data_IF_756175699242
#
_entry.id   IF_756175699242
#
_cell.length_a   1.000
_cell.length_b   1.000
_cell.length_c   1.000
_cell.angle_alpha   90.00
_cell.angle_beta   90.00
_cell.angle_gamma   90.00
#
_symmetry.space_group_name_H-M   'P 1'
#
loop_
_entity.id
_entity.type
_entity.pdbx_description
1 polymer ?
#
# COMPACT_ATOMS: atom_id res chain seq x y z
N UNK A 1 30.71 10.51 8.73
CA UNK A 1 30.35 10.38 7.74
C UNK A 1 30.21 9.49 6.73
N UNK A 2 29.37 8.61 6.24
CA UNK A 2 29.63 7.06 5.18
C UNK A 2 29.76 7.17 3.92
N UNK A 3 30.33 6.48 3.81
CA UNK A 3 30.33 6.62 2.17
C UNK A 3 29.66 6.56 1.22
N UNK A 4 28.14 6.31 1.25
CA UNK A 4 27.04 6.71 1.10
C UNK A 4 26.82 7.84 0.57
N UNK A 5 26.88 8.86 1.20
CA UNK A 5 26.85 10.69 1.07
C UNK A 5 27.95 10.78 -0.48
N UNK A 6 28.72 9.81 -0.89
CA UNK A 6 29.56 10.39 -2.07
C UNK A 6 29.18 9.76 -3.36
N UNK A 7 27.85 8.94 -3.29
CA UNK A 7 26.86 8.45 -4.40
C UNK A 7 26.46 9.16 -5.18
N UNK A 8 26.77 9.37 -6.66
CA UNK A 8 26.51 10.43 -7.22
C UNK A 8 25.32 9.62 -8.65
N UNK A 9 24.83 10.32 -8.86
CA UNK A 9 23.47 9.74 -9.86
C UNK A 9 24.26 9.00 -10.89
N UNK A 10 25.20 8.67 -11.56
CA UNK A 10 25.97 8.04 -12.86
C UNK A 10 26.35 6.92 -11.49
N UNK A 11 26.39 6.83 -10.47
CA UNK A 11 26.52 5.63 -9.68
C UNK A 11 25.51 4.44 -9.20
N UNK A 12 24.36 5.22 -9.72
CA UNK A 12 23.03 4.35 -9.76
C UNK A 12 23.11 3.38 -10.50
N UNK A 13 22.33 2.23 -10.16
CA UNK A 13 21.73 1.55 -11.34
C UNK A 13 20.39 2.10 -11.87
N UNK A 14 20.13 1.60 -13.28
CA UNK A 14 19.24 2.49 -13.86
C UNK A 14 17.61 2.33 -13.20
N UNK A 15 17.00 1.37 -12.10
CA UNK A 15 16.31 1.66 -11.29
C UNK A 15 16.03 2.31 -10.08
N UNK A 16 17.25 2.76 -9.72
CA UNK A 16 17.49 3.68 -8.94
C UNK A 16 17.51 5.14 -9.20
N UNK A 17 18.56 4.75 -10.58
CA UNK A 17 18.47 6.22 -11.49
C UNK A 17 16.65 6.76 -11.40
N UNK A 18 15.66 6.04 -12.15
CA UNK A 18 14.41 6.38 -11.78
C UNK A 18 13.96 6.82 -10.84
N UNK A 19 14.30 5.88 -9.70
CA UNK A 19 13.73 6.58 -8.03
C UNK A 19 14.18 7.96 -7.76
N UNK A 20 15.73 8.59 -7.92
CA UNK A 20 16.48 9.38 -8.16
C UNK A 20 15.43 10.55 -8.21
N UNK A 21 15.28 10.59 -9.97
CA UNK A 21 14.42 11.74 -10.98
C UNK A 21 12.91 11.77 -10.08
N UNK A 22 12.05 10.98 -9.77
CA UNK A 22 10.99 10.94 -8.31
C UNK A 22 11.27 11.46 -7.47
N UNK A 23 12.48 10.87 -6.14
CA UNK A 23 12.45 11.30 -5.12
C UNK A 23 13.51 12.25 -4.51
N UNK A 24 14.68 12.28 -5.57
CA UNK A 24 16.05 12.40 -5.32
C UNK A 24 17.03 12.40 -4.75
N UNK A 25 18.40 12.63 -5.07
CA UNK A 25 19.69 11.64 -4.84
C UNK A 25 19.62 11.26 -3.53
N UNK A 26 19.15 11.89 -2.47
CA UNK A 26 19.61 12.35 -0.93
C UNK A 26 18.63 11.07 -0.17
N UNK A 27 17.16 10.75 -0.76
CA UNK A 27 16.26 10.05 -0.17
C UNK A 27 16.97 8.47 -0.79
N UNK A 28 17.63 8.64 -2.28
CA UNK A 28 18.06 6.87 -2.85
C UNK A 28 19.30 6.80 -1.81
N UNK A 29 20.21 7.50 -1.21
CA UNK A 29 21.24 7.48 -0.46
C UNK A 29 20.86 7.37 0.93
N UNK A 30 19.71 7.36 1.70
CA UNK A 30 19.30 7.01 2.71
C UNK A 30 18.65 5.96 2.69
N UNK A 31 17.99 5.83 1.35
CA UNK A 31 17.50 4.18 1.46
C UNK A 31 18.31 3.02 1.24
N UNK A 32 19.77 3.14 0.37
CA UNK A 32 20.93 2.54 0.50
C UNK A 32 21.83 2.19 1.88
N UNK A 33 21.76 3.52 2.41
CA UNK A 33 21.74 3.25 3.65
C UNK A 33 21.44 1.96 4.49
N UNK A 34 20.17 2.73 4.75
CA UNK A 34 18.99 2.08 5.54
C UNK A 34 18.54 0.73 5.42
N UNK A 35 18.57 0.20 3.76
CA UNK A 35 17.69 -1.54 3.41
C UNK A 35 18.97 -1.48 2.48
N UNK A 36 20.19 -1.54 2.54
CA UNK A 36 20.99 -2.77 1.75
C UNK A 36 21.07 -3.39 2.49
N UNK A 37 21.33 -4.34 1.38
CA UNK A 37 21.31 -6.21 1.97
C UNK A 37 19.76 -6.68 2.11
N UNK A 38 18.91 -5.71 2.02
CA UNK A 38 17.62 -6.15 1.81
C UNK A 38 17.07 -6.20 0.19
N UNK A 39 16.02 -7.51 0.04
CA UNK A 39 15.17 -7.57 -1.26
C UNK A 39 13.59 -7.21 -0.97
N UNK A 40 13.25 -6.46 -1.21
CA UNK A 40 11.69 -6.04 -1.29
C UNK A 40 11.37 -5.28 -2.62
N UNK A 41 10.08 -6.20 -2.98
CA UNK A 41 8.87 -6.12 -3.87
C UNK A 41 8.28 -4.46 -3.66
N UNK A 42 8.40 -3.58 -4.27
CA UNK A 42 6.96 -2.46 -4.11
C UNK A 42 5.99 -3.04 -4.74
N UNK A 43 5.34 -3.20 -3.17
CA UNK A 43 3.69 -3.38 -3.50
C UNK A 43 2.63 -2.38 -4.57
N UNK A 44 1.85 -2.78 -5.40
CA UNK A 44 0.84 -1.84 -5.85
C UNK A 44 0.22 -1.92 -4.99
N UNK A 45 -0.67 -0.75 -4.85
CA UNK A 45 -1.91 -0.49 -3.73
C UNK A 45 -2.80 -1.72 -3.28
N UNK A 46 -3.60 -2.09 -4.58
CA UNK A 46 -4.57 -3.01 -4.59
C UNK A 46 -4.02 -4.49 -3.29
N UNK A 47 -3.06 -4.39 -3.45
CA UNK A 47 -1.98 -5.90 -2.92
C UNK A 47 -2.01 -5.49 -1.37
N UNK A 48 -2.22 -4.46 -1.20
CA UNK A 48 -2.04 -4.03 0.39
C UNK A 48 -3.79 -4.18 1.03
N UNK A 49 -3.99 -5.65 0.87
CA UNK A 49 -5.76 -5.64 1.96
C UNK A 49 -5.49 -4.96 3.19
N UNK A 50 -5.09 -4.80 3.65
CA UNK A 50 -5.51 -4.16 5.27
C UNK A 50 -5.88 -2.84 4.95
N UNK A 51 -4.59 -1.82 4.38
CA UNK A 51 -5.26 -0.88 3.72
C UNK A 51 -6.08 -0.75 3.50
N UNK A 52 -6.22 -1.12 1.91
CA UNK A 52 -7.87 -1.06 1.15
C UNK A 52 -8.77 -1.36 2.02
N UNK A 53 -9.43 -2.64 2.81
CA UNK A 53 -10.12 -2.36 3.67
C UNK A 53 -10.51 -1.41 4.27
N UNK A 54 -9.46 -1.30 5.26
CA UNK A 54 -9.42 0.46 6.18
C UNK A 54 -10.04 1.60 5.64
N UNK A 55 -9.62 2.07 4.34
CA UNK A 55 -9.73 3.04 3.27
C UNK A 55 -11.13 2.75 3.38
N UNK A 56 -11.70 1.25 2.37
CA UNK A 56 -13.25 1.46 2.03
C UNK A 56 -13.63 1.32 3.40
N UNK A 57 -13.67 0.98 4.43
CA UNK A 57 -14.61 1.33 5.43
C UNK A 57 -15.19 2.67 6.22
N UNK A 58 -14.03 3.34 5.83
CA UNK A 58 -13.78 5.20 6.15
C UNK A 58 -14.28 5.56 5.16
N UNK A 59 -14.52 5.41 4.14
CA UNK A 59 -15.04 6.22 3.01
C UNK A 59 -16.40 4.91 2.48
N UNK A 60 -17.10 4.85 2.84
CA UNK A 60 -18.07 3.75 2.59
C UNK A 60 -19.26 4.04 1.77
N UNK A 61 -19.58 5.37 1.53
CA UNK A 61 -20.42 6.32 1.55
C UNK A 61 -19.93 6.86 -0.36
N UNK A 62 -18.95 6.39 -0.52
CA UNK A 62 -18.28 6.56 -1.76
C UNK A 62 -18.79 5.44 -2.60
N UNK A 63 -19.36 6.02 -3.65
CA UNK A 63 -19.33 4.86 -5.01
C UNK A 63 -18.00 4.09 -5.53
N UNK A 64 -18.57 2.85 -5.90
CA UNK A 64 -17.72 2.14 -6.21
C UNK A 64 -15.82 2.64 -7.24
N UNK A 65 -16.76 3.26 -8.03
CA UNK A 65 -16.08 3.82 -9.31
C UNK A 65 -14.76 4.81 -8.87
N UNK A 66 -15.19 5.38 -7.51
CA UNK A 66 -14.53 6.61 -7.16
C UNK A 66 -13.50 6.18 -6.08
N UNK A 67 -13.71 4.99 -5.39
CA UNK A 67 -13.01 4.17 -4.72
C UNK A 67 -11.72 3.34 -5.30
N UNK A 68 -12.25 3.36 -6.59
CA UNK A 68 -11.67 2.00 -7.36
C UNK A 68 -10.32 3.04 -7.98
N UNK A 69 -11.08 4.82 -8.91
CA UNK A 69 -9.82 5.42 -8.81
C UNK A 69 -8.94 5.82 -8.00
N UNK A 70 -9.32 5.91 -6.46
CA UNK A 70 -8.05 5.99 -5.52
C UNK A 70 -7.60 5.29 -5.34
N UNK A 71 -7.81 3.97 -5.19
CA UNK A 71 -7.23 2.28 -4.78
C UNK A 71 -6.32 1.95 -5.74
N UNK A 72 -6.51 2.78 -7.10
CA UNK A 72 -5.80 2.44 -8.32
C UNK A 72 -6.36 0.73 -8.42
N UNK A 73 -7.10 0.82 -8.50
CA UNK A 73 -7.59 -0.74 -8.51
C UNK A 73 -9.10 -1.08 -9.68
N UNK A 74 -9.39 -1.94 -10.23
CA UNK A 74 -10.84 -2.51 -10.54
C UNK A 74 -11.80 -1.72 -9.73
N UNK A 75 -13.07 -1.44 -10.37
CA UNK A 75 -14.37 -1.36 -9.73
C UNK A 75 -14.69 -2.76 -8.98
N UNK A 76 -14.63 -3.85 -10.00
CA UNK A 76 -14.66 -4.96 -9.13
C UNK A 76 -13.64 -5.37 -8.11
N UNK A 77 -12.62 -5.17 -8.00
CA UNK A 77 -12.10 -5.36 -6.74
C UNK A 77 -12.81 -4.38 -5.59
N UNK A 78 -13.46 -3.65 -5.67
CA UNK A 78 -13.50 -2.87 -4.00
C UNK A 78 -15.35 -3.32 -4.36
N UNK A 79 -15.84 -3.78 -5.57
CA UNK A 79 -17.03 -4.51 -4.76
C UNK A 79 -17.30 -5.84 -4.44
N UNK A 80 -16.16 -6.66 -4.51
CA UNK A 80 -15.82 -7.92 -3.86
C UNK A 80 -15.19 -7.59 -2.45
N UNK A 81 -14.31 -6.44 -2.37
CA UNK A 81 -14.05 -6.19 -0.61
C UNK A 81 -15.36 -5.69 -0.05
N UNK A 82 -15.94 -4.81 -0.28
CA UNK A 82 -16.82 -4.28 0.52
C UNK A 82 -17.68 -5.71 0.92
N UNK A 83 -18.27 -6.36 -0.80
CA UNK A 83 -18.92 -7.80 0.17
C UNK A 83 -18.40 -8.75 1.20
N UNK A 84 -16.74 -8.76 0.80
CA UNK A 84 -16.45 -9.69 2.32
C UNK A 84 -16.51 -8.52 3.33
N UNK A 85 -15.98 -7.45 3.66
CA UNK A 85 -16.17 -6.47 4.75
C UNK A 85 -17.86 -6.66 5.05
N UNK A 86 -19.31 -6.68 4.31
CA UNK A 86 -20.46 -7.10 5.52
C UNK A 86 -20.15 -7.94 5.80
N UNK A 87 -19.70 -9.10 5.31
CA UNK A 87 -19.62 -10.43 5.62
C UNK A 87 -19.36 -10.79 6.92
N UNK A 88 -17.95 -9.77 6.84
CA UNK A 88 -17.41 -10.34 8.32
C UNK A 88 -17.79 -9.62 9.41
N UNK A 89 -18.92 -8.15 8.95
CA UNK A 89 -19.67 -7.81 10.33
C UNK A 89 -20.60 -8.22 10.74
N UNK A 90 -21.35 -9.34 9.45
CA UNK A 90 -22.32 -9.78 10.21
C UNK A 90 -21.94 -11.34 11.05
N UNK A 91 -21.23 -11.83 10.74
CA UNK A 91 -20.42 -13.02 10.80
C UNK A 91 -20.16 -12.25 12.78
N UNK A 92 -19.42 -11.42 12.66
CA UNK A 92 -19.10 -11.27 13.99
C UNK A 92 -20.36 -10.61 15.10
N UNK A 93 -21.21 -10.02 14.52
CA UNK A 93 -22.10 -9.86 15.39
C UNK A 93 -23.26 -11.16 15.49
N UNK A 94 -23.12 -12.08 14.62
CA UNK A 94 -23.49 -13.10 14.92
C UNK A 94 -22.81 -14.12 16.29
N UNK A 95 -21.88 -14.01 15.97
CA UNK A 95 -20.68 -14.55 17.13
C UNK A 95 -20.99 -14.08 18.28
N UNK A 96 -21.19 -12.92 18.51
CA UNK A 96 -21.15 -11.62 19.37
C UNK A 96 -22.65 -12.47 20.39
N UNK A 97 -23.79 -12.30 19.60
CA UNK A 97 -24.90 -12.74 19.94
C UNK A 97 -25.29 -14.23 20.89
N UNK A 98 -24.26 -15.03 20.30
CA UNK A 98 -23.91 -16.20 20.52
C UNK A 98 -23.02 -16.61 22.48
N UNK A 99 -22.39 -15.34 22.48
CA UNK A 99 -21.05 -15.12 23.68
C UNK A 99 -21.69 -14.49 24.63
N UNK A 100 -22.94 -13.30 24.22
CA UNK A 100 -23.78 -12.91 25.45
C UNK A 100 -25.00 -12.87 25.16
N UNK A 101 -25.84 -13.06 24.42
CA UNK A 101 -27.22 -13.26 24.52
C UNK A 101 -27.86 -14.80 24.89
#
# INVERSE_FOLDING_TARGET
MKAYHQVEFKDLTPDLEILSDVIGIENVRLLIEKVSGVQFRIPRLPTLNGFCRKYIKNNIEKSNMVLAFELDSSDNFVRLLKIQIKKEEKDKEEMLKRLYG
#
